data_IF_141979241272
#
_entry.id   IF_141979241272
#
_cell.length_a   1.000
_cell.length_b   1.000
_cell.length_c   1.000
_cell.angle_alpha   90.00
_cell.angle_beta   90.00
_cell.angle_gamma   90.00
#
_symmetry.space_group_name_H-M   'P 1'
#
loop_
_entity.id
_entity.type
_entity.pdbx_description
1 polymer ?
#
# COMPACT_ATOMS: atom_id res chain seq x y z
N UNK A 1 25.56 -10.14 -7.60
CA UNK A 1 24.99 -10.05 -8.34
C UNK A 1 24.39 -8.52 -8.89
N UNK A 2 24.55 -8.60 -10.40
CA UNK A 2 24.53 -7.18 -10.85
C UNK A 2 22.81 -6.97 -11.09
N UNK A 3 21.89 -6.28 -11.12
CA UNK A 3 20.68 -6.37 -10.20
C UNK A 3 20.10 -4.74 -11.27
N UNK A 4 19.43 -5.01 -12.50
CA UNK A 4 18.22 -3.71 -13.09
C UNK A 4 17.06 -3.45 -12.43
N UNK A 5 17.01 -2.30 -12.29
CA UNK A 5 15.44 -2.23 -11.12
C UNK A 5 15.00 -0.87 -12.18
N UNK A 6 13.51 -1.00 -12.61
CA UNK A 6 12.92 -0.09 -13.16
C UNK A 6 11.72 -0.14 -12.55
N UNK A 7 11.50 0.84 -12.96
CA UNK A 7 9.65 1.91 -12.20
C UNK A 7 10.07 3.07 -11.78
N UNK A 8 8.74 3.62 -11.37
CA UNK A 8 8.78 5.43 -11.30
C UNK A 8 7.67 5.54 -9.68
N UNK A 9 7.78 4.69 -9.53
CA UNK A 9 7.09 3.99 -8.11
C UNK A 9 8.07 4.63 -7.09
N UNK A 10 8.03 5.56 -5.88
CA UNK A 10 8.64 5.66 -4.51
C UNK A 10 9.33 4.23 -3.85
N UNK A 11 8.70 2.92 -4.45
CA UNK A 11 9.18 1.57 -3.73
C UNK A 11 10.32 1.48 -4.48
N UNK A 12 10.43 1.46 -6.17
CA UNK A 12 11.85 1.33 -6.73
C UNK A 12 13.03 1.41 -6.05
N UNK A 13 13.13 3.08 -5.52
CA UNK A 13 14.22 3.48 -4.68
C UNK A 13 14.57 2.59 -3.59
N UNK A 14 13.49 1.97 -2.64
CA UNK A 14 13.76 1.03 -1.65
C UNK A 14 13.98 -0.28 -2.12
N UNK A 15 13.32 -0.71 -3.07
CA UNK A 15 14.04 -1.85 -3.43
C UNK A 15 15.43 -2.06 -3.87
N UNK A 16 15.74 -1.22 -4.34
CA UNK A 16 17.46 -0.62 -4.99
C UNK A 16 18.23 -0.63 -3.49
N UNK A 17 17.68 0.10 -2.45
CA UNK A 17 18.64 0.14 -1.23
C UNK A 17 18.59 -1.72 -0.60
N UNK A 18 17.41 -2.20 -0.96
CA UNK A 18 17.61 -3.43 0.06
C UNK A 18 18.14 -4.36 -0.71
N UNK A 19 18.36 -4.29 -1.99
CA UNK A 19 19.28 -5.00 -2.69
C UNK A 19 20.98 -4.68 -2.73
N UNK A 20 21.29 -3.58 -2.37
CA UNK A 20 22.46 -3.06 -2.10
C UNK A 20 22.58 -3.35 -0.70
N UNK A 21 22.15 -3.16 0.51
CA UNK A 21 22.13 -3.85 1.95
C UNK A 21 22.75 -5.30 1.65
N UNK A 22 22.05 -6.39 0.62
CA UNK A 22 22.44 -7.69 0.65
C UNK A 22 23.78 -7.45 -0.59
N UNK A 23 24.40 -6.77 -0.73
CA UNK A 23 25.69 -6.50 -1.14
C UNK A 23 25.12 -6.77 -2.71
N UNK A 24 24.14 -6.48 -3.14
CA UNK A 24 24.14 -6.57 -4.69
C UNK A 24 24.53 -5.37 -5.38
N UNK A 25 24.99 -4.77 -7.04
CA UNK A 25 25.25 -3.83 -7.02
C UNK A 25 23.77 -3.23 -8.01
N UNK A 26 23.55 -2.51 -7.93
CA UNK A 26 22.47 -1.68 -9.19
C UNK A 26 23.31 -1.69 -10.44
N UNK A 27 22.79 -2.13 -11.43
CA UNK A 27 23.19 -1.75 -12.68
C UNK A 27 22.33 -1.86 -14.05
N UNK A 28 22.57 -1.53 -15.09
CA UNK A 28 22.10 -1.93 -16.73
C UNK A 28 23.00 -2.12 -17.27
N UNK A 29 24.29 -2.34 -17.03
CA UNK A 29 25.08 -3.15 -17.36
C UNK A 29 25.75 -4.50 -17.49
N UNK A 30 24.77 -5.49 -17.99
CA UNK A 30 25.36 -6.87 -18.12
C UNK A 30 24.69 -7.51 -17.04
N UNK A 31 23.31 -7.17 -16.44
CA UNK A 31 22.46 -7.64 -14.77
C UNK A 31 22.27 -8.75 -15.33
N UNK A 32 22.81 -9.62 -13.85
CA UNK A 32 22.37 -11.17 -13.90
C UNK A 32 20.63 -11.18 -13.02
N UNK A 33 19.69 -10.14 -12.93
CA UNK A 33 18.30 -9.85 -12.69
C UNK A 33 17.73 -8.58 -13.28
N UNK A 34 16.84 -8.63 -13.93
CA UNK A 34 16.09 -7.33 -14.29
C UNK A 34 14.89 -7.55 -13.46
N UNK A 35 14.52 -6.32 -12.96
CA UNK A 35 13.39 -6.60 -11.95
C UNK A 35 12.68 -4.85 -12.80
N UNK A 36 11.05 -4.90 -12.56
CA UNK A 36 10.46 -3.84 -13.13
C UNK A 36 9.50 -3.43 -12.10
N UNK A 37 9.29 -2.67 -10.77
CA UNK A 37 8.27 -2.73 -10.14
C UNK A 37 6.96 -2.01 -10.15
N UNK A 38 6.83 -1.50 -11.50
CA UNK A 38 5.59 -0.86 -12.21
C UNK A 38 5.54 -0.94 -13.51
N UNK A 39 4.24 -0.66 -14.61
CA UNK A 39 4.47 -0.92 -15.34
C UNK A 39 5.14 0.29 -16.22
N UNK A 40 5.54 1.61 -15.91
CA UNK A 40 6.24 2.69 -16.02
C UNK A 40 7.46 2.03 -16.70
N UNK A 41 8.07 1.39 -16.07
CA UNK A 41 9.48 0.69 -15.93
C UNK A 41 9.52 -0.35 -17.24
N UNK A 42 8.24 -1.47 -17.53
CA UNK A 42 8.59 -2.36 -18.29
C UNK A 42 8.91 -2.29 -19.75
N UNK A 43 8.96 -1.09 -20.33
CA UNK A 43 9.17 -0.87 -21.48
C UNK A 43 10.95 -1.06 -21.58
N UNK A 44 11.73 -0.64 -20.31
CA UNK A 44 13.00 0.30 -20.53
C UNK A 44 13.59 -1.83 -19.98
N UNK A 45 12.61 -2.08 -19.30
CA UNK A 45 13.15 -3.65 -18.46
C UNK A 45 13.72 -4.52 -19.78
N UNK A 46 12.27 -4.69 -20.59
CA UNK A 46 12.44 -5.39 -21.79
C UNK A 46 13.43 -5.06 -22.97
N UNK A 47 13.46 -3.40 -23.20
CA UNK A 47 15.09 -2.97 -23.82
C UNK A 47 15.87 -3.94 -23.30
N UNK A 48 16.25 -4.13 -21.84
CA UNK A 48 17.40 -4.29 -21.34
C UNK A 48 17.89 -5.80 -21.65
N UNK A 49 16.72 -6.39 -21.33
CA UNK A 49 16.44 -7.88 -21.76
C UNK A 49 16.69 -8.54 -23.06
N UNK A 50 16.19 -7.73 -23.96
CA UNK A 50 16.67 -7.89 -25.42
C UNK A 50 18.20 -8.36 -25.48
N UNK A 51 19.20 -7.59 -24.65
CA UNK A 51 20.44 -7.09 -24.63
C UNK A 51 21.05 -8.43 -23.63
N UNK A 52 20.57 -8.96 -23.02
CA UNK A 52 20.75 -9.85 -21.87
C UNK A 52 19.91 -10.87 -21.67
N UNK A 53 19.64 -11.65 -23.05
CA UNK A 53 19.02 -12.67 -22.88
C UNK A 53 18.70 -13.99 -21.67
N UNK A 54 19.41 -14.19 -21.10
CA UNK A 54 20.16 -15.16 -20.00
C UNK A 54 19.20 -14.29 -18.73
N UNK A 55 19.42 -12.76 -18.57
CA UNK A 55 19.28 -12.42 -17.24
C UNK A 55 17.62 -12.31 -17.43
N UNK A 56 16.52 -13.27 -15.79
CA UNK A 56 15.78 -13.70 -15.50
C UNK A 56 15.19 -11.83 -15.81
N UNK A 57 13.88 -11.99 -16.39
CA UNK A 57 13.08 -10.92 -16.35
C UNK A 57 11.63 -10.73 -15.08
N UNK A 58 11.72 -9.92 -14.07
CA UNK A 58 10.89 -10.14 -13.18
C UNK A 58 9.80 -8.82 -13.36
N UNK A 59 8.45 -8.84 -13.91
CA UNK A 59 7.37 -7.60 -13.63
C UNK A 59 6.81 -7.81 -12.42
N UNK A 60 6.55 -6.65 -12.14
CA UNK A 60 5.84 -6.75 -10.81
C UNK A 60 4.66 -5.64 -10.43
N UNK A 61 3.12 -5.76 -10.30
CA UNK A 61 2.06 -5.15 -11.06
C UNK A 61 1.42 -4.42 -9.07
N UNK A 62 1.35 -3.76 -9.52
CA UNK A 62 0.87 -2.51 -7.98
C UNK A 62 -0.12 -2.39 -7.73
N UNK A 63 -1.16 -2.81 -9.07
CA UNK A 63 -2.17 -2.61 -8.60
C UNK A 63 -2.98 -3.18 -9.99
N UNK A 64 -4.27 -3.11 -9.40
CA UNK A 64 -5.37 -3.37 -11.13
C UNK A 64 -6.23 -2.19 -11.03
N UNK A 65 -6.16 -1.37 -12.12
CA UNK A 65 -6.99 -0.17 -11.89
C UNK A 65 -8.73 -0.19 -11.86
N UNK A 66 -9.14 -0.71 -10.74
CA UNK A 66 -10.81 -1.16 -10.67
C UNK A 66 -11.65 -0.34 -10.58
N UNK A 67 -10.93 0.78 -10.64
CA UNK A 67 -12.17 2.46 -11.01
C UNK A 67 -12.34 2.47 -12.30
N UNK A 68 -11.25 2.15 -13.20
CA UNK A 68 -11.54 2.51 -14.83
C UNK A 68 -12.24 1.69 -15.66
N UNK A 69 -13.30 2.34 -16.38
CA UNK A 69 -14.03 1.71 -17.32
C UNK A 69 -13.45 1.12 -18.41
N UNK A 70 -13.89 -0.50 -18.42
CA UNK A 70 -12.95 -1.37 -19.31
C UNK A 70 -12.07 -1.73 -18.82
N UNK A 71 -11.97 -2.03 -17.47
CA UNK A 71 -10.62 -2.28 -16.63
C UNK A 71 -10.41 -3.54 -16.93
N UNK A 72 -11.48 -4.95 -18.03
CA UNK A 72 -11.03 -6.08 -18.20
C UNK A 72 -10.33 -5.94 -19.73
N UNK A 73 -10.82 -4.86 -20.42
CA UNK A 73 -9.99 -4.73 -21.68
C UNK A 73 -8.38 -4.26 -21.19
N UNK A 74 -8.27 -3.15 -20.35
CA UNK A 74 -7.03 -2.73 -20.18
C UNK A 74 -6.41 -3.65 -19.55
N UNK A 75 -6.60 -5.07 -18.86
CA UNK A 75 -5.81 -5.59 -17.89
C UNK A 75 -5.83 -7.04 -18.35
N UNK A 76 -6.13 -6.77 -20.07
CA UNK A 76 -5.89 -7.76 -21.09
C UNK A 76 -4.61 -7.08 -22.08
N UNK A 77 -4.43 -6.22 -22.17
CA UNK A 77 -3.46 -5.70 -23.11
C UNK A 77 -2.64 -5.24 -22.45
N UNK A 78 -2.66 -4.73 -20.88
CA UNK A 78 -1.34 -5.06 -19.97
C UNK A 78 -0.98 -6.43 -20.10
N UNK A 79 -1.63 -7.37 -19.83
CA UNK A 79 -0.85 -8.64 -20.10
C UNK A 79 -0.25 -9.16 -21.39
N UNK A 80 -1.34 -8.65 -22.67
CA UNK A 80 -0.20 -8.93 -23.74
C UNK A 80 0.50 -8.37 -24.25
N UNK A 81 0.83 -6.94 -23.78
CA UNK A 81 1.62 -6.16 -24.11
C UNK A 81 3.27 -6.52 -23.39
N UNK A 82 2.78 -6.75 -22.20
CA UNK A 82 3.57 -7.06 -21.34
C UNK A 82 4.54 -7.86 -20.51
N UNK A 83 3.07 -8.43 -19.63
CA UNK A 83 3.38 -9.50 -18.70
C UNK A 83 3.49 -10.82 -19.59
N UNK A 84 3.33 -11.31 -20.14
CA UNK A 84 3.40 -12.41 -21.06
C UNK A 84 5.05 -12.72 -21.35
N UNK A 85 5.67 -11.21 -21.34
CA UNK A 85 7.10 -11.11 -22.16
C UNK A 85 8.02 -11.48 -20.78
N UNK A 86 7.25 -11.32 -19.48
CA UNK A 86 8.57 -11.56 -18.43
C UNK A 86 9.10 -13.26 -18.30
N UNK A 87 9.77 -13.67 -17.68
CA UNK A 87 9.85 -15.11 -17.02
C UNK A 87 9.03 -15.08 -16.23
N UNK A 88 9.19 -13.91 -15.10
CA UNK A 88 7.95 -14.79 -13.80
C UNK A 88 7.33 -12.95 -13.74
N UNK A 89 5.95 -13.12 -12.69
CA UNK A 89 5.00 -12.38 -12.28
C UNK A 89 5.28 -12.15 -11.18
N UNK A 90 4.82 -11.12 -10.70
CA UNK A 90 4.70 -10.70 -8.88
C UNK A 90 3.58 -9.61 -8.85
N UNK A 91 3.02 -9.78 -7.85
CA UNK A 91 2.09 -8.66 -7.66
C UNK A 91 2.02 -8.64 -6.23
N UNK A 92 1.56 -7.39 -5.32
CA UNK A 92 1.29 -6.70 -4.18
C UNK A 92 0.56 -7.25 -3.40
N UNK A 93 -0.68 -8.09 -2.84
CA UNK A 93 -1.42 -8.97 -2.44
C UNK A 93 -1.75 -9.76 -3.23
N UNK A 94 -2.85 -10.89 -2.13
CA UNK A 94 -3.40 -11.98 -2.68
C UNK A 94 -4.56 -11.61 -3.86
N UNK A 95 -5.35 -9.99 -3.28
CA UNK A 95 -6.14 -9.67 -4.12
C UNK A 95 -5.96 -9.20 -5.49
N UNK A 96 -4.54 -8.87 -5.55
CA UNK A 96 -4.24 -8.18 -7.15
C UNK A 96 -3.66 -9.87 -7.66
N UNK A 97 -3.41 -10.84 -6.77
CA UNK A 97 -2.96 -11.97 -7.19
C UNK A 97 -4.44 -12.75 -7.88
N UNK A 98 -5.51 -12.72 -7.26
CA UNK A 98 -6.82 -13.32 -7.95
C UNK A 98 -6.85 -12.92 -8.35
N UNK A 99 -6.89 -11.24 -8.72
CA UNK A 99 -7.51 -10.49 -9.99
C UNK A 99 -7.11 -10.83 -11.17
N UNK A 100 -5.84 -10.75 -11.14
CA UNK A 100 -4.78 -11.53 -12.09
C UNK A 100 -4.76 -12.67 -12.86
N UNK A 101 -5.20 -13.80 -11.94
CA UNK A 101 -4.88 -14.81 -12.29
C UNK A 101 -6.10 -15.51 -13.76
N UNK A 102 -7.18 -14.73 -13.75
CA UNK A 102 -8.23 -14.46 -14.72
C UNK A 102 -7.73 -14.53 -16.32
N UNK A 103 -6.68 -13.47 -16.03
CA UNK A 103 -6.00 -12.70 -17.16
C UNK A 103 -4.99 -13.22 -17.67
N UNK A 104 -4.36 -14.16 -16.70
CA UNK A 104 -2.57 -14.59 -16.51
C UNK A 104 -2.41 -15.93 -16.56
N UNK A 105 -2.08 -16.19 -17.78
CA UNK A 105 -1.91 -18.58 -17.55
C UNK A 105 -0.46 -18.29 -17.35
N UNK A 106 0.20 -18.03 -16.20
CA UNK A 106 1.08 -18.49 -15.65
C UNK A 106 1.57 -17.73 -14.08
N UNK A 107 2.41 -18.73 -13.49
CA UNK A 107 2.18 -19.02 -11.66
C UNK A 107 2.72 -17.22 -11.47
N UNK A 108 1.72 -16.57 -10.77
CA UNK A 108 1.91 -15.66 -9.88
C UNK A 108 2.47 -15.60 -8.77
N UNK A 109 3.35 -14.31 -8.12
CA UNK A 109 4.33 -14.68 -6.84
C UNK A 109 3.53 -13.41 -6.14
N UNK A 110 3.52 -13.41 -5.21
CA UNK A 110 3.34 -12.00 -4.32
C UNK A 110 4.60 -11.38 -3.66
N UNK A 111 4.64 -10.64 -3.68
CA UNK A 111 5.98 -9.61 -3.47
C UNK A 111 5.34 -7.93 -2.98
N UNK A 112 5.29 -7.80 -1.62
CA UNK A 112 4.60 -6.94 -0.93
C UNK A 112 5.61 -5.73 -1.42
N UNK A 113 4.91 -4.38 -1.09
CA UNK A 113 5.94 -3.17 -1.36
C UNK A 113 6.59 -3.02 0.08
N UNK A 114 8.01 -2.62 0.01
CA UNK A 114 8.44 -2.04 0.98
C UNK A 114 7.77 -1.10 1.98
N UNK A 115 7.97 -1.08 3.12
CA UNK A 115 7.61 -0.16 3.73
C UNK A 115 9.04 0.95 4.39
N UNK A 116 8.94 1.88 4.41
CA UNK A 116 9.55 3.29 4.61
C UNK A 116 10.38 2.92 6.19
N UNK A 117 11.62 3.42 6.73
CA UNK A 117 11.79 2.78 7.84
C UNK A 117 11.72 4.23 8.95
N UNK A 118 11.07 5.51 8.30
CA UNK A 118 10.68 6.40 8.88
C UNK A 118 9.33 6.37 9.98
N UNK A 119 8.83 5.50 9.83
CA UNK A 119 7.31 4.76 10.42
C UNK A 119 7.80 4.06 11.67
N UNK A 120 7.72 4.61 13.13
CA UNK A 120 7.87 3.97 14.29
C UNK A 120 6.56 4.62 15.60
N UNK A 121 6.50 4.29 16.52
CA UNK A 121 5.81 4.09 17.72
C UNK A 121 6.69 5.22 18.17
N UNK A 122 5.84 6.18 18.83
CA UNK A 122 6.85 7.39 19.28
C UNK A 122 6.85 7.50 21.13
N UNK A 123 5.63 6.20 20.97
CA UNK A 123 4.94 6.25 22.55
C UNK A 123 4.16 7.46 23.27
N UNK A 124 4.14 8.12 22.48
CA UNK A 124 3.10 9.77 22.75
C UNK A 124 1.94 9.44 23.18
N UNK A 125 1.55 10.23 23.69
CA UNK A 125 -0.09 10.05 23.79
C UNK A 125 -1.12 10.63 22.54
N UNK A 126 -1.85 9.85 22.06
CA UNK A 126 -2.84 10.27 21.43
C UNK A 126 -4.02 11.17 21.28
N UNK A 127 -4.00 11.98 20.62
CA UNK A 127 -5.37 12.61 20.59
C UNK A 127 -6.04 12.33 20.05
N UNK A 128 -7.50 12.78 20.19
CA UNK A 128 -8.86 12.46 20.06
C UNK A 128 -8.96 12.76 18.54
N UNK A 129 -8.05 12.65 17.66
CA UNK A 129 -8.33 12.61 16.16
C UNK A 129 -8.63 11.62 14.59
N UNK A 130 -8.92 12.47 14.33
CA UNK A 130 -9.08 11.23 12.87
C UNK A 130 -8.12 11.81 11.88
N UNK A 131 -7.83 11.19 11.07
CA UNK A 131 -6.45 11.19 9.85
C UNK A 131 -7.26 10.36 8.87
N UNK A 132 -7.34 11.66 7.74
CA UNK A 132 -7.21 10.44 6.03
C UNK A 132 -5.91 10.84 5.55
N UNK A 133 -5.56 10.12 4.53
CA UNK A 133 -4.52 9.70 3.62
C UNK A 133 -4.68 9.34 2.45
N UNK A 134 -4.76 10.04 1.28
CA UNK A 134 -5.20 9.59 0.19
C UNK A 134 -5.83 10.64 -0.82
N UNK A 135 -5.80 10.34 -2.08
CA UNK A 135 -6.54 11.28 -2.96
C UNK A 135 -8.09 11.57 -2.70
N UNK A 136 -8.44 12.50 -1.79
CA UNK A 136 -10.00 12.50 -1.03
C UNK A 136 -11.23 12.76 -2.19
N UNK A 137 -10.69 12.81 -3.53
CA UNK A 137 -11.88 13.05 -4.80
C UNK A 137 -11.73 12.02 -5.67
N UNK A 138 -11.01 10.94 -5.38
CA UNK A 138 -10.93 9.64 -5.87
C UNK A 138 -12.45 8.93 -5.22
N UNK A 139 -13.10 8.48 -6.38
CA UNK A 139 -14.21 7.86 -5.82
C UNK A 139 -14.21 6.43 -5.19
N UNK A 140 -12.54 5.44 -5.37
CA UNK A 140 -12.84 4.27 -4.74
C UNK A 140 -12.16 4.54 -3.45
N UNK A 141 -11.57 6.20 -2.98
CA UNK A 141 -11.32 6.51 -1.72
C UNK A 141 -12.80 6.92 -0.77
N UNK A 142 -13.66 6.87 -1.28
CA UNK A 142 -14.88 6.97 -0.52
C UNK A 142 -15.44 8.09 0.51
N UNK A 143 -14.36 9.04 0.72
CA UNK A 143 -14.50 10.52 1.40
C UNK A 143 -16.06 10.95 1.82
N UNK A 144 -16.39 10.53 0.84
CA UNK A 144 -17.88 11.17 1.27
C UNK A 144 -18.53 10.29 2.87
N UNK A 145 -17.74 9.03 2.83
CA UNK A 145 -18.40 7.99 3.96
C UNK A 145 -17.66 8.71 4.74
N UNK A 146 -16.34 9.06 5.46
CA UNK A 146 -15.76 9.91 6.36
C UNK A 146 -16.39 11.29 6.91
N UNK A 147 -16.64 12.34 5.64
CA UNK A 147 -17.63 13.56 5.70
C UNK A 147 -19.24 12.92 6.38
N UNK A 148 -19.76 12.16 5.92
CA UNK A 148 -20.69 11.91 6.35
C UNK A 148 -21.04 11.35 8.07
N UNK A 149 -19.87 10.49 8.17
CA UNK A 149 -19.60 10.13 9.16
C UNK A 149 -19.19 11.45 10.32
N UNK A 150 -18.24 11.79 9.65
CA UNK A 150 -17.35 12.75 11.28
C UNK A 150 -18.31 14.13 11.44
N UNK A 151 -19.21 14.45 10.62
CA UNK A 151 -20.50 15.24 10.57
C UNK A 151 -21.26 14.75 11.81
N UNK A 152 -21.26 14.00 12.08
CA UNK A 152 -21.94 13.32 13.16
C UNK A 152 -21.67 13.60 14.80
N UNK A 153 -20.03 13.43 14.62
CA UNK A 153 -19.17 13.65 16.05
C UNK A 153 -19.22 15.06 16.64
N UNK A 154 -19.69 14.98 17.54
CA UNK A 154 -19.33 16.66 17.77
C UNK A 154 -17.92 17.06 17.57
N UNK A 155 -18.00 18.63 17.37
CA UNK A 155 -16.59 18.50 17.11
C UNK A 155 -15.92 17.94 15.63
N UNK A 156 -16.28 16.86 15.14
CA UNK A 156 -15.75 15.96 13.87
C UNK A 156 -14.71 16.71 13.20
N UNK A 157 -15.71 17.72 12.72
CA UNK A 157 -15.13 18.60 11.53
C UNK A 157 -13.67 18.97 11.48
N UNK A 158 -13.49 19.40 13.25
CA UNK A 158 -12.51 19.95 13.46
C UNK A 158 -11.19 19.18 13.84
N UNK A 159 -11.33 17.66 14.30
CA UNK A 159 -10.70 16.66 14.48
C UNK A 159 -10.28 15.88 13.86
N UNK A 160 -10.56 16.11 12.10
CA UNK A 160 -9.71 15.39 11.31
C UNK A 160 -9.19 15.83 10.49
N UNK A 161 -8.21 15.91 10.25
CA UNK A 161 -6.74 16.02 9.24
C UNK A 161 -6.83 15.34 8.07
N UNK A 162 -6.52 15.80 6.56
CA UNK A 162 -6.72 15.45 5.47
C UNK A 162 -5.03 15.79 5.28
N UNK A 163 -4.44 14.33 4.40
CA UNK A 163 -3.17 14.61 3.99
C UNK A 163 -3.59 14.38 2.44
N UNK A 164 -3.15 14.99 1.28
CA UNK A 164 -3.00 14.43 -0.16
C UNK A 164 -3.25 15.20 -1.15
N UNK A 165 -3.72 14.98 -2.50
CA UNK A 165 -3.22 15.99 -3.51
C UNK A 165 -4.44 16.78 -3.43
N UNK A 166 -5.47 16.73 -2.76
CA UNK A 166 -6.75 17.29 -3.28
C UNK A 166 -7.63 17.66 -2.17
N UNK A 167 -7.70 19.31 -1.95
CA UNK A 167 -8.37 19.40 -1.11
C UNK A 167 -9.72 19.39 -0.60
N UNK A 168 -10.29 18.75 -0.17
CA UNK A 168 -12.09 17.94 -0.14
C UNK A 168 -13.00 18.94 -0.11
N UNK A 169 -12.27 20.09 0.79
CA UNK A 169 -12.82 21.14 1.10
C UNK A 169 -14.02 20.80 2.90
N UNK A 170 -13.08 20.13 3.65
CA UNK A 170 -13.86 19.34 4.71
C UNK A 170 -12.85 18.47 5.89
N UNK A 171 -12.94 19.43 6.85
CA UNK A 171 -11.24 19.40 7.96
C UNK A 171 -10.60 19.80 7.80
N UNK A 172 -9.14 19.67 8.50
CA UNK A 172 -8.31 20.32 8.30
C UNK A 172 -7.14 19.92 7.41
N UNK A 173 -7.58 20.32 5.93
CA UNK A 173 -6.45 20.31 4.84
C UNK A 173 -4.84 20.62 5.03
N UNK A 174 -4.32 19.63 4.49
CA UNK A 174 -2.83 19.41 5.13
C UNK A 174 -1.95 19.64 3.52
N UNK A 175 -2.58 19.29 3.08
CA UNK A 175 -1.59 19.09 1.44
C UNK A 175 -0.75 17.80 1.12
N UNK A 176 0.05 17.35 0.82
CA UNK A 176 1.34 16.53 0.84
C UNK A 176 1.88 16.92 1.79
N UNK A 177 1.94 15.80 2.66
CA UNK A 177 3.29 16.04 3.65
C UNK A 177 4.60 15.34 3.67
N UNK A 178 5.57 15.75 4.08
CA UNK A 178 6.73 15.16 4.14
C UNK A 178 6.60 13.38 5.20
N UNK A 179 7.32 12.67 4.84
CA UNK A 179 7.46 11.42 5.58
C UNK A 179 7.13 11.29 7.02
N UNK A 180 8.23 12.63 7.57
CA UNK A 180 8.42 12.41 9.23
C UNK A 180 7.74 13.53 9.52
N UNK A 181 6.56 14.11 8.92
CA UNK A 181 5.39 14.84 9.09
C UNK A 181 4.10 14.04 9.45
N UNK A 182 4.19 12.84 8.08
CA UNK A 182 3.23 11.98 7.79
C UNK A 182 3.30 10.92 9.49
N UNK A 183 4.68 10.55 9.69
CA UNK A 183 5.21 9.79 11.03
C UNK A 183 4.69 10.32 12.39
N UNK A 184 4.42 11.86 12.37
CA UNK A 184 4.23 12.36 13.59
C UNK A 184 2.93 12.88 13.33
N UNK A 185 1.58 12.63 12.32
CA UNK A 185 0.36 12.84 12.16
C UNK A 185 0.14 11.69 12.56
N UNK A 186 0.71 10.14 12.13
CA UNK A 186 -0.01 9.01 12.63
C UNK A 186 0.25 8.70 14.00
N UNK A 187 1.33 9.03 14.71
CA UNK A 187 2.23 8.91 16.49
C UNK A 187 0.83 10.29 17.11
N UNK A 188 0.29 11.07 16.56
CA UNK A 188 -0.45 12.21 16.89
C UNK A 188 -2.07 11.73 16.94
N UNK A 189 -2.44 10.95 16.36
CA UNK A 189 -3.39 10.41 15.59
C UNK A 189 -4.53 9.18 16.31
N UNK A 190 -5.72 9.04 16.81
CA UNK A 190 -5.75 7.68 17.58
C UNK A 190 -6.14 6.88 16.26
N UNK A 191 -7.39 7.27 14.98
CA UNK A 191 -7.95 6.41 14.18
C UNK A 191 -7.77 7.39 12.60
N UNK A 192 -7.15 6.33 12.03
CA UNK A 192 -6.98 6.50 10.26
C UNK A 192 -8.38 6.06 9.58
N UNK A 193 -8.93 6.77 9.16
CA UNK A 193 -10.27 6.63 8.38
C UNK A 193 -9.74 6.31 6.61
N UNK A 194 -9.78 5.17 6.02
CA UNK A 194 -9.80 4.94 4.83
C UNK A 194 -10.63 3.59 4.35
N UNK A 195 -11.98 4.08 4.28
CA UNK A 195 -13.03 3.44 3.80
C UNK A 195 -12.98 3.30 2.09
N UNK A 196 -12.02 2.73 1.98
CA UNK A 196 -11.52 2.52 0.28
C UNK A 196 -12.18 1.68 0.11
N UNK A 197 -12.90 1.21 -1.05
CA UNK A 197 -13.13 0.09 -1.42
C UNK A 197 -12.33 -0.75 -2.33
N UNK A 198 -11.27 -0.42 -2.75
CA UNK A 198 -10.20 -1.20 -3.27
C UNK A 198 -9.18 -0.94 -3.00
N UNK A 199 -7.81 -1.46 -2.81
CA UNK A 199 -6.54 -0.66 -2.59
C UNK A 199 -5.12 -1.93 -3.16
N UNK A 200 -4.41 -1.38 -3.66
CA UNK A 200 -3.29 -2.77 -3.31
C UNK A 200 -2.80 -3.59 -2.44
N UNK A 201 -2.50 -2.39 -1.52
CA UNK A 201 -2.02 -2.95 -0.31
C UNK A 201 -2.68 -2.20 0.87
N UNK A 202 -2.79 -0.96 0.59
CA UNK A 202 -3.71 0.20 1.71
C UNK A 202 -2.51 0.20 2.49
N UNK A 203 -1.05 0.80 2.41
CA UNK A 203 0.23 1.14 3.21
C UNK A 203 -0.32 2.16 4.41
N UNK A 204 -1.30 2.92 3.84
CA UNK A 204 -1.56 3.99 4.97
C UNK A 204 -2.14 3.45 6.52
N UNK A 205 -3.08 2.08 6.23
CA UNK A 205 -3.11 1.58 7.35
C UNK A 205 -2.08 0.76 8.23
N UNK A 206 -1.16 0.21 7.02
CA UNK A 206 -0.09 -0.74 8.15
C UNK A 206 0.53 0.70 8.68
N UNK A 207 1.28 1.48 8.07
CA UNK A 207 2.17 2.59 8.88
C UNK A 207 1.28 3.04 9.47
N UNK A 208 -0.18 3.49 10.02
CA UNK A 208 -0.74 4.14 11.61
C UNK A 208 -0.70 2.41 12.27
N UNK A 209 -0.78 1.75 12.23
CA UNK A 209 -0.69 0.23 13.18
C UNK A 209 0.82 0.57 13.86
N UNK A 210 1.82 0.56 12.77
CA UNK A 210 3.59 0.73 13.06
C UNK A 210 3.73 1.83 14.04
N UNK A 211 2.70 3.06 14.01
CA UNK A 211 2.69 3.78 14.69
C UNK A 211 1.77 4.52 15.98
N UNK A 212 0.89 2.90 16.05
CA UNK A 212 -0.09 2.79 16.99
C UNK A 212 -1.22 3.89 17.05
N UNK A 213 -1.70 3.98 15.65
CA UNK A 213 -2.99 4.30 15.07
C UNK A 213 -4.36 3.44 15.07
N UNK A 214 -5.26 3.53 15.14
CA UNK A 214 -6.01 2.24 14.62
C UNK A 214 -6.90 2.87 13.35
N UNK A 215 -6.13 1.81 12.25
CA UNK A 215 -6.86 2.10 11.14
C UNK A 215 -8.66 1.35 10.77
N UNK A 216 -9.43 2.25 10.37
CA UNK A 216 -11.07 1.87 10.06
C UNK A 216 -10.78 1.71 8.42
N UNK A 217 -11.58 0.27 8.19
CA UNK A 217 -11.95 0.35 6.83
C UNK A 217 -12.77 -0.18 6.99
N UNK A 218 -13.66 -0.83 5.18
CA UNK A 218 -14.64 -1.26 4.85
C UNK A 218 -14.32 -3.02 4.40
N UNK A 219 -15.44 -3.56 4.65
CA UNK A 219 -15.19 -4.87 4.54
C UNK A 219 -15.63 -5.63 3.39
N UNK A 220 -15.68 -4.60 1.94
CA UNK A 220 -15.82 -4.55 0.73
C UNK A 220 -14.49 -4.35 0.01
N UNK A 221 -13.59 -4.09 0.82
CA UNK A 221 -11.77 -3.73 0.85
C UNK A 221 -11.46 -5.21 1.22
N UNK A 222 -11.54 -6.05 -0.31
CA UNK A 222 -10.54 -7.56 0.24
C UNK A 222 -9.44 -7.16 0.42
N UNK A 223 -8.72 -6.61 0.06
CA UNK A 223 -6.93 -6.25 0.31
C UNK A 223 -7.36 -6.11 1.91
N UNK A 224 -8.18 -5.41 2.59
CA UNK A 224 -8.00 -5.26 4.21
C UNK A 224 -8.03 -6.15 4.81
N UNK A 225 -8.91 -7.59 4.32
CA UNK A 225 -9.06 -9.02 5.16
C UNK A 225 -7.24 -9.46 5.10
N UNK A 226 -6.80 -9.45 4.21
CA UNK A 226 -5.75 -9.72 4.49
C UNK A 226 -4.11 -9.10 5.24
N UNK A 227 -4.83 -7.85 5.69
CA UNK A 227 -3.86 -6.87 6.41
C UNK A 227 -4.22 -6.57 7.86
N UNK A 228 -5.71 -6.70 7.84
CA UNK A 228 -6.45 -5.89 9.50
C UNK A 228 -6.94 -7.15 10.27
N UNK A 229 -6.96 -7.31 11.17
CA UNK A 229 -7.82 -7.49 12.36
C UNK A 229 -9.18 -7.62 11.80
N UNK A 230 -10.14 -8.26 12.32
CA UNK A 230 -11.77 -8.35 11.79
C UNK A 230 -12.55 -6.79 12.78
N UNK A 231 -11.98 -6.38 13.75
CA UNK A 231 -12.16 -5.12 14.55
C UNK A 231 -12.05 -4.00 13.64
N UNK A 232 -11.17 -4.20 13.14
CA UNK A 232 -11.13 -2.35 12.40
C UNK A 232 -11.54 -2.62 10.89
N UNK A 233 -12.58 -3.49 10.78
CA UNK A 233 -13.62 -3.60 9.41
C UNK A 233 -15.01 -3.03 9.85
N UNK A 234 -15.41 -1.96 9.06
CA UNK A 234 -16.79 -2.41 9.35
C UNK A 234 -17.74 -2.44 7.66
N UNK A 235 -19.05 -2.34 7.61
CA UNK A 235 -19.78 -2.17 6.59
C UNK A 235 -19.78 -0.64 6.08
N UNK A 236 -19.31 -0.68 4.94
CA UNK A 236 -19.37 1.09 3.67
C UNK A 236 -20.78 1.76 3.97
N UNK A 237 -20.77 2.52 5.17
CA UNK A 237 -21.90 2.74 5.22
C UNK A 237 -21.29 3.91 6.83
N UNK A 238 -22.06 5.22 7.16
CA UNK A 238 -21.61 6.37 7.69
C UNK A 238 -21.78 5.12 9.33
N UNK A 239 -22.80 4.91 9.52
CA UNK A 239 -23.45 4.48 11.27
C UNK A 239 -22.77 3.34 11.23
N UNK A 240 -22.16 2.78 9.96
CA UNK A 240 -20.93 0.97 10.87
C UNK A 240 -20.24 2.02 10.59
N UNK A 241 -19.49 3.06 10.12
CA UNK A 241 -18.01 3.98 10.57
C UNK A 241 -18.41 4.27 11.74
N UNK A 242 -19.15 4.82 12.40
CA UNK A 242 -19.97 5.48 13.51
C UNK A 242 -19.23 4.47 14.86
N UNK A 243 -20.16 3.30 14.42
CA UNK A 243 -20.64 2.33 15.64
C UNK A 243 -19.29 2.16 15.83
N UNK A 244 -18.05 1.44 14.71
CA UNK A 244 -16.57 1.10 14.85
C UNK A 244 -15.69 1.89 15.69
N UNK A 245 -16.00 3.42 15.43
CA UNK A 245 -15.38 4.18 15.74
C UNK A 245 -15.56 4.15 17.61
N UNK A 246 -17.19 4.11 18.27
CA UNK A 246 -17.20 4.04 19.34
C UNK A 246 -16.94 2.63 19.97
N UNK A 247 -16.69 1.33 19.42
CA UNK A 247 -16.86 0.77 20.08
C UNK A 247 -15.08 0.45 20.16
N UNK A 248 -14.25 1.10 18.88
CA UNK A 248 -12.77 1.21 19.34
C UNK A 248 -12.55 2.05 20.15
N UNK A 249 -12.97 3.32 20.45
CA UNK A 249 -13.24 3.98 21.94
C UNK A 249 -13.04 3.53 23.20
N UNK A 250 -14.07 2.59 23.31
CA UNK A 250 -14.30 1.66 24.65
C UNK A 250 -12.94 1.13 24.55
N UNK A 251 -13.16 0.73 23.64
CA UNK A 251 -11.63 -0.58 24.12
C UNK A 251 -10.10 -0.39 23.65
N UNK A 252 -10.04 0.94 23.34
CA UNK A 252 -9.00 1.86 22.38
C UNK A 252 -7.33 1.01 23.09
N UNK A 253 -7.09 0.53 24.60
CA UNK A 253 -5.78 0.50 24.69
C UNK A 253 -5.33 -0.56 24.48
N UNK A 254 -6.73 -1.46 24.70
CA UNK A 254 -6.45 -2.94 23.84
C UNK A 254 -6.47 -3.08 22.31
N UNK A 255 -7.05 -2.25 22.17
CA UNK A 255 -6.90 -2.67 20.61
C UNK A 255 -5.69 -1.42 19.48
N UNK A 256 -5.17 -0.44 20.69
CA UNK A 256 -4.03 0.37 20.39
C UNK A 256 -2.68 -1.33 20.23
N UNK A 257 -2.86 -1.85 21.63
CA UNK A 257 -1.70 -2.81 22.04
C UNK A 257 -2.07 -4.14 20.47
N UNK A 258 -3.13 -4.66 20.19
CA UNK A 258 -3.61 -5.26 19.19
C UNK A 258 -2.32 -4.78 17.72
N UNK A 259 -3.12 -3.41 17.68
CA UNK A 259 -2.96 -3.00 15.93
C UNK A 259 -1.28 -2.80 16.04
N UNK A 260 -0.96 -2.20 17.25
CA UNK A 260 0.68 -1.92 17.00
C UNK A 260 1.59 -3.68 16.82
N UNK A 261 0.96 -5.01 17.79
CA UNK A 261 1.60 -6.05 17.04
C UNK A 261 1.33 -6.10 16.15
N UNK A 262 0.43 -6.16 15.39
CA UNK A 262 0.33 -6.72 13.77
C UNK A 262 1.38 -5.55 13.22
N UNK A 263 1.44 -3.96 12.94
CA UNK A 263 2.24 -3.19 12.68
C UNK A 263 3.88 -3.28 12.59
N UNK A 264 3.97 -4.01 13.98
CA UNK A 264 5.66 -4.29 14.06
C UNK A 264 6.07 -6.30 13.20
N UNK A 265 4.97 -6.28 13.25
CA UNK A 265 5.07 -7.81 12.36
C UNK A 265 5.16 -7.67 10.90
N UNK A 266 4.35 -6.90 10.59
CA UNK A 266 4.63 -6.20 8.98
C UNK A 266 5.67 -5.27 8.69
N UNK A 267 5.96 -4.73 9.44
CA UNK A 267 7.58 -3.69 9.52
C UNK A 267 8.19 -4.51 9.22
N UNK A 268 8.60 -5.36 9.92
CA UNK A 268 9.53 -6.91 9.38
C UNK A 268 8.97 -7.52 8.05
N UNK A 269 8.29 -8.16 8.00
CA UNK A 269 7.86 -8.78 6.93
C UNK A 269 7.87 -7.42 5.66
N UNK A 270 7.79 -6.21 5.53
CA UNK A 270 7.82 -4.80 4.81
C UNK A 270 8.81 -4.51 4.26
N UNK A 271 9.96 -4.88 5.17
CA UNK A 271 11.25 -4.13 5.16
C UNK A 271 11.97 -4.88 3.81
N UNK A 272 12.68 -3.51 3.26
CA UNK A 272 13.24 -3.53 2.05
C UNK A 272 14.15 -4.31 1.82
N UNK A 273 14.78 -4.55 2.60
CA UNK A 273 15.56 -6.32 2.94
C UNK A 273 15.19 -7.37 2.67
N UNK A 274 14.03 -7.72 3.21
CA UNK A 274 13.27 -9.08 3.45
C UNK A 274 12.55 -8.95 2.01
N UNK A 275 12.12 -7.59 1.69
CA UNK A 275 11.33 -7.61 0.12
C UNK A 275 12.56 -7.65 -1.01
N UNK A 276 13.56 -7.55 -0.76
CA UNK A 276 14.81 -8.23 -2.02
C UNK A 276 15.20 -9.05 -1.88
N UNK A 277 15.22 -9.73 -0.62
CA UNK A 277 15.55 -11.39 -0.56
C UNK A 277 14.10 -11.92 -1.10
N UNK A 278 13.21 -11.92 -1.07
CA UNK A 278 11.90 -12.60 -1.86
C UNK A 278 11.99 -12.37 -2.86
N UNK A 279 12.46 -11.16 -3.76
CA UNK A 279 12.37 -11.32 -5.14
C UNK A 279 13.66 -12.10 -5.51
N UNK A 280 14.87 -12.59 -5.00
CA UNK A 280 15.75 -13.06 -5.19
C UNK A 280 15.23 -14.39 -5.01
N UNK A 281 14.56 -15.26 -4.27
CA UNK A 281 14.00 -16.24 -4.42
C UNK A 281 12.71 -16.91 -5.08
N UNK A 282 12.36 -15.98 -5.70
CA UNK A 282 11.50 -16.63 -7.61
C UNK A 282 12.73 -16.73 -8.42
N UNK A 283 13.78 -16.80 -8.34
CA UNK A 283 14.50 -17.14 -9.24
C UNK A 283 15.47 -17.89 -9.03
N UNK A 284 15.36 -18.44 -7.94
CA UNK A 284 16.20 -20.15 -7.08
C UNK A 284 14.92 -21.14 -7.29
#
# INVERSE_FOLDING_TARGET
MKISVFGMSPFSNLIKEGFTKLGHEISDENPELIYANDPRGYKEAIQIKKKNEESPLIFNLLDIPWHMPNIQQQTKLLVNQFLNQADFVSVISLKVKKDLSQFLNKKIYVIYNPIKDVYYDEDILKNNMFLFVGRANDPIKRFNLIRDSISKIENGIRKIKVCGAENPNFGNYLGYVSDDELNNLYNSTQFLLLPSKAEGIGLPMIEAMICGALPITCNDNETAKEFLPLDFICAPNPESILKCIKKLEQEYEIKRKLAFKFGTEYKEKFNKTTIAKNILNIIV
#
